data_IF_236518309363
#
_entry.id   IF_236518309363
#
_cell.length_a   1.000
_cell.length_b   1.000
_cell.length_c   1.000
_cell.angle_alpha   90.00
_cell.angle_beta   90.00
_cell.angle_gamma   90.00
#
_symmetry.space_group_name_H-M   'P 1'
#
loop_
_entity.id
_entity.type
_entity.pdbx_description
1 polymer ?
#
# COMPACT_ATOMS: atom_id res chain seq x y z
N UNK A 1 5.32 24.59 -4.30
CA UNK A 1 5.30 23.15 -3.00
C UNK A 1 3.90 22.33 -2.98
N UNK A 2 2.53 22.87 -3.53
CA UNK A 2 1.15 21.87 -3.09
C UNK A 2 1.56 20.78 -4.29
N UNK A 3 1.91 20.82 -5.51
CA UNK A 3 1.69 19.47 -6.34
C UNK A 3 2.55 18.59 -5.68
N UNK A 4 3.74 18.78 -5.11
CA UNK A 4 4.99 17.83 -4.74
C UNK A 4 3.95 16.91 -3.64
N UNK A 5 2.70 18.03 -2.43
CA UNK A 5 2.42 16.97 -1.36
C UNK A 5 1.56 15.94 -2.12
N UNK A 6 0.57 15.98 -2.76
CA UNK A 6 -0.31 15.09 -3.77
C UNK A 6 0.35 13.97 -4.41
N UNK A 7 2.12 14.34 -5.05
CA UNK A 7 2.60 13.32 -5.81
C UNK A 7 3.09 12.39 -5.04
N UNK A 8 3.43 12.85 -3.89
CA UNK A 8 4.09 12.28 -2.24
C UNK A 8 2.89 11.20 -1.83
N UNK A 9 1.97 11.90 -1.73
CA UNK A 9 0.83 10.98 -1.51
C UNK A 9 0.22 9.70 -2.03
N UNK A 10 0.25 9.94 -3.68
CA UNK A 10 -0.16 8.79 -4.50
C UNK A 10 1.01 7.67 -4.12
N UNK A 11 2.33 8.34 -4.17
CA UNK A 11 2.88 7.43 -4.23
C UNK A 11 3.42 6.48 -3.23
N UNK A 12 3.24 7.33 -1.92
CA UNK A 12 3.12 6.16 -0.74
C UNK A 12 1.91 5.18 -1.25
N UNK A 13 1.16 5.73 -1.15
CA UNK A 13 -0.09 4.49 -1.62
C UNK A 13 -0.17 3.66 -2.43
N UNK A 14 0.94 4.07 -3.57
CA UNK A 14 1.52 2.54 -4.57
C UNK A 14 2.57 1.99 -4.09
N UNK A 15 3.37 2.75 -3.30
CA UNK A 15 4.48 2.05 -2.66
C UNK A 15 3.53 1.17 -1.65
N UNK A 16 2.92 1.77 -0.38
CA UNK A 16 2.59 0.46 0.32
C UNK A 16 1.47 -0.92 -0.32
N UNK A 17 0.76 -0.08 -1.20
CA UNK A 17 -0.01 -1.51 -2.21
C UNK A 17 0.68 -2.14 -2.47
N UNK A 18 2.25 -1.97 -3.28
CA UNK A 18 2.83 -2.87 -4.48
C UNK A 18 3.36 -3.82 -2.96
N UNK A 19 3.64 -3.59 -1.53
CA UNK A 19 4.45 -4.06 -0.87
C UNK A 19 3.41 -4.95 0.21
N UNK A 20 2.32 -4.18 0.06
CA UNK A 20 1.13 -4.94 0.89
C UNK A 20 1.05 -6.10 -0.31
N UNK A 21 1.01 -6.26 -1.37
CA UNK A 21 0.86 -7.16 -2.52
C UNK A 21 1.67 -8.16 -2.24
N UNK A 22 2.79 -7.92 -2.52
CA UNK A 22 4.35 -8.66 -2.51
C UNK A 22 4.57 -9.57 -1.31
N UNK A 23 3.87 -8.49 0.31
CA UNK A 23 3.58 -9.57 1.50
C UNK A 23 2.73 -10.28 1.66
N UNK A 24 2.06 -9.90 0.74
CA UNK A 24 0.94 -11.13 1.04
C UNK A 24 1.04 -12.72 0.07
N UNK A 25 1.79 -12.24 -1.16
CA UNK A 25 1.95 -13.58 -1.73
C UNK A 25 3.41 -14.19 -0.74
N UNK A 26 4.07 -13.77 -0.49
CA UNK A 26 5.34 -14.49 0.44
C UNK A 26 4.99 -14.77 1.88
N UNK A 27 3.92 -14.19 2.24
CA UNK A 27 3.23 -14.95 3.83
C UNK A 27 2.29 -16.20 3.53
N UNK A 28 1.58 -15.83 2.39
CA UNK A 28 0.49 -16.63 1.96
C UNK A 28 0.87 -18.22 0.66
N UNK A 29 0.87 -17.16 -0.24
CA UNK A 29 1.45 -18.09 -1.33
C UNK A 29 2.54 -18.73 -1.68
N UNK A 30 3.52 -18.27 -1.24
CA UNK A 30 5.27 -19.01 -1.69
C UNK A 30 5.33 -20.60 -0.01
N UNK A 31 4.63 -19.69 0.83
CA UNK A 31 4.57 -21.14 1.48
C UNK A 31 4.01 -22.13 1.53
N UNK A 32 2.85 -21.65 0.83
CA UNK A 32 2.06 -23.41 0.72
C UNK A 32 2.38 -24.09 -0.56
N UNK A 33 3.09 -23.25 -1.81
CA UNK A 33 4.32 -23.91 -3.16
C UNK A 33 5.19 -24.67 -2.40
N UNK A 34 6.04 -23.86 -1.53
CA UNK A 34 7.00 -24.57 -1.33
C UNK A 34 6.72 -26.01 -0.07
N UNK A 35 5.65 -25.76 0.28
CA UNK A 35 5.50 -27.52 1.35
C UNK A 35 4.73 -28.26 0.77
N UNK A 36 4.12 -27.88 -0.63
CA UNK A 36 3.82 -28.81 -1.25
C UNK A 36 4.70 -30.01 -2.15
N UNK A 37 6.09 -29.21 -2.49
CA UNK A 37 7.68 -29.77 -2.79
C UNK A 37 7.74 -30.40 -1.94
N UNK A 38 7.80 -30.20 -0.45
CA UNK A 38 8.05 -30.93 0.96
C UNK A 38 7.60 -32.10 0.98
N UNK A 39 6.24 -32.48 0.60
CA UNK A 39 5.40 -33.15 0.61
C UNK A 39 5.02 -34.29 -0.33
N UNK A 40 5.65 -34.20 -1.56
CA UNK A 40 6.40 -35.02 -2.93
C UNK A 40 7.01 -35.87 -2.62
N UNK A 41 7.49 -36.57 -1.62
CA UNK A 41 8.62 -37.22 -0.90
C UNK A 41 9.78 -37.57 -1.60
N UNK A 42 10.00 -36.74 -2.86
CA UNK A 42 11.33 -37.14 -3.17
C UNK A 42 12.30 -36.20 -2.25
N UNK A 43 13.89 -36.63 -2.88
CA UNK A 43 14.77 -36.13 -2.20
C UNK A 43 15.02 -34.53 -2.71
N UNK A 44 14.45 -33.46 -1.60
CA UNK A 44 15.11 -32.07 -2.43
C UNK A 44 16.11 -31.66 -2.38
N UNK A 45 16.29 -30.91 -3.41
CA UNK A 45 17.68 -30.51 -3.32
C UNK A 45 18.14 -29.29 -2.34
N UNK A 46 19.16 -29.09 -2.13
CA UNK A 46 19.87 -28.60 -1.38
C UNK A 46 18.89 -26.58 -1.62
N UNK A 47 18.76 -26.51 -2.57
CA UNK A 47 18.28 -25.16 -2.77
C UNK A 47 16.46 -25.25 -2.56
N UNK A 48 16.25 -26.47 -2.87
CA UNK A 48 14.51 -26.58 -2.46
C UNK A 48 14.15 -26.32 -0.76
N UNK A 49 15.58 -26.89 -0.12
CA UNK A 49 15.19 -27.00 1.17
C UNK A 49 15.69 -25.76 2.34
N UNK A 50 16.76 -24.89 0.83
CA UNK A 50 16.33 -23.33 1.41
C UNK A 50 15.35 -22.53 1.30
N UNK A 51 14.54 -23.01 0.13
CA UNK A 51 13.43 -22.35 0.74
C UNK A 51 12.22 -22.40 0.87
N UNK A 52 11.90 -24.08 1.29
CA UNK A 52 11.15 -24.44 2.53
C UNK A 52 11.92 -23.72 3.91
N UNK A 53 13.14 -23.47 4.26
CA UNK A 53 13.21 -22.86 5.49
C UNK A 53 12.64 -21.52 4.98
N UNK A 54 13.24 -21.11 4.41
CA UNK A 54 12.72 -19.51 4.23
C UNK A 54 11.37 -19.73 4.29
N UNK A 55 10.76 -20.42 3.91
CA UNK A 55 8.88 -20.84 3.75
C UNK A 55 8.64 -20.51 4.80
N UNK A 56 8.86 -20.94 6.22
CA UNK A 56 8.44 -21.38 7.43
C UNK A 56 8.85 -19.77 8.08
N UNK A 57 9.98 -19.02 7.69
CA UNK A 57 10.23 -18.08 8.29
C UNK A 57 9.47 -17.03 7.80
N UNK A 58 8.69 -16.96 6.82
CA UNK A 58 8.34 -15.92 6.10
C UNK A 58 6.72 -16.08 6.62
N UNK A 59 5.92 -17.31 7.07
CA UNK A 59 5.20 -17.46 7.60
C UNK A 59 4.89 -17.26 9.39
N UNK A 60 6.00 -17.24 9.45
CA UNK A 60 6.46 -16.81 11.28
C UNK A 60 6.50 -15.30 11.09
N UNK A 61 6.86 -14.58 10.39
CA UNK A 61 7.51 -13.11 9.97
C UNK A 61 6.16 -12.52 9.46
N UNK A 62 6.01 -13.16 8.39
CA UNK A 62 4.73 -12.28 7.35
C UNK A 62 3.85 -11.69 8.28
N UNK A 63 3.26 -12.92 8.85
CA UNK A 63 1.80 -12.86 9.24
C UNK A 63 2.18 -11.05 10.53
N UNK A 64 3.27 -11.22 11.53
CA UNK A 64 3.31 -10.48 12.23
C UNK A 64 3.76 -8.75 11.56
N UNK A 65 4.12 -8.72 10.22
CA UNK A 65 4.33 -7.57 9.45
C UNK A 65 2.90 -7.66 8.75
N UNK A 66 2.30 -8.16 8.73
CA UNK A 66 1.06 -7.76 8.02
C UNK A 66 0.25 -6.49 8.28
N UNK A 67 -0.03 -6.96 9.51
CA UNK A 67 -1.01 -6.00 9.98
C UNK A 67 -0.42 -4.49 10.28
N UNK A 68 0.75 -4.05 11.21
CA UNK A 68 1.55 -2.66 10.93
C UNK A 68 1.30 -2.06 9.84
N UNK A 69 1.76 -2.93 8.35
CA UNK A 69 1.82 -2.68 6.80
C UNK A 69 0.18 -2.12 6.98
N UNK A 70 -0.24 -2.42 7.11
CA UNK A 70 -2.21 -2.66 6.40
C UNK A 70 -2.64 -1.01 7.27
N UNK A 71 -2.49 -0.99 8.74
CA UNK A 71 -2.77 0.36 9.28
C UNK A 71 -1.68 1.61 8.53
N UNK A 72 -0.35 0.95 7.97
CA UNK A 72 0.14 2.44 7.28
C UNK A 72 -0.64 2.63 5.99
N UNK A 73 -1.12 1.45 5.35
CA UNK A 73 -1.74 1.79 4.52
C UNK A 73 -2.98 2.52 4.38
N UNK A 74 -3.73 2.23 5.18
CA UNK A 74 -5.24 2.93 5.66
C UNK A 74 -4.87 4.29 5.95
N UNK A 75 -3.63 4.26 6.76
CA UNK A 75 -3.22 5.45 7.09
C UNK A 75 -3.13 6.59 5.63
N UNK A 76 -2.30 5.98 4.89
CA UNK A 76 -1.80 6.89 3.72
C UNK A 76 -3.21 6.85 2.59
N UNK A 77 -3.95 6.22 2.50
CA UNK A 77 -4.75 6.06 1.78
C UNK A 77 -5.72 7.51 2.48
N UNK A 78 -5.90 7.43 3.74
CA UNK A 78 -6.59 8.57 4.32
C UNK A 78 -6.38 9.95 4.44
N UNK A 79 -4.45 9.85 4.11
CA UNK A 79 -4.05 11.52 4.25
C UNK A 79 -4.32 11.72 2.43
N UNK A 80 -4.16 11.00 1.80
CA UNK A 80 -4.02 10.85 0.45
C UNK A 80 -5.83 11.85 0.08
N UNK A 81 -6.94 11.27 0.54
CA UNK A 81 -8.19 11.74 0.37
C UNK A 81 -7.88 12.91 1.03
N UNK A 82 -7.73 13.09 2.01
CA UNK A 82 -7.72 14.59 3.03
C UNK A 82 -6.90 15.74 2.41
N UNK A 83 -5.97 15.56 1.93
CA UNK A 83 -5.21 16.23 1.25
C UNK A 83 -6.46 16.25 -0.85
N UNK A 84 -6.95 15.40 -1.19
CA UNK A 84 -8.08 15.69 -2.20
C UNK A 84 -8.93 16.52 -1.77
N UNK A 85 -9.59 16.49 -0.69
CA UNK A 85 -10.89 17.12 -0.62
C UNK A 85 -10.72 18.45 0.14
N UNK A 86 -8.94 18.74 0.38
CA UNK A 86 -8.87 20.16 0.93
C UNK A 86 -8.60 20.86 -0.53
N UNK A 87 -8.40 20.17 -1.71
CA UNK A 87 -8.57 21.14 -2.58
C UNK A 87 -9.30 21.15 -3.68
N UNK A 88 -10.78 20.30 -3.23
CA UNK A 88 -12.57 20.65 -3.56
C UNK A 88 -12.62 21.99 -2.95
N UNK A 89 -12.55 22.44 -1.63
CA UNK A 89 -13.05 23.25 -1.06
C UNK A 89 -12.04 24.76 -1.22
N UNK A 90 -11.41 24.24 -1.37
CA UNK A 90 -10.32 25.77 -1.86
C UNK A 90 -10.56 26.21 -2.98
N UNK A 91 -11.15 25.13 -4.08
CA UNK A 91 -11.50 25.60 -5.43
C UNK A 91 -12.93 26.26 -5.74
N UNK A 92 -13.96 25.30 -4.79
CA UNK A 92 -15.19 26.39 -4.29
C UNK A 92 -15.33 27.99 -3.84
N UNK A 93 -14.14 27.93 -2.98
CA UNK A 93 -14.78 29.32 -2.37
C UNK A 93 -13.56 30.07 -2.77
N UNK A 94 -12.97 29.96 -3.87
CA UNK A 94 -12.17 31.03 -4.81
C UNK A 94 -13.04 31.18 -5.70
N UNK A 95 -14.12 30.06 -6.55
CA UNK A 95 -14.88 30.49 -7.41
C UNK A 95 -16.10 31.43 -6.69
N UNK A 96 -16.62 31.01 -5.54
CA UNK A 96 -17.66 31.83 -4.93
C UNK A 96 -16.98 33.25 -4.63
N UNK A 97 -15.47 33.17 -4.40
CA UNK A 97 -15.18 34.56 -4.30
C UNK A 97 -15.37 35.69 -5.68
N UNK A 98 -14.44 34.96 -6.72
CA UNK A 98 -14.54 35.60 -7.62
C UNK A 98 -16.06 35.76 -8.94
N UNK A 99 -16.65 34.90 -8.49
CA UNK A 99 -18.60 35.26 -8.66
C UNK A 99 -19.31 36.53 -7.82
N UNK A 100 -18.66 36.71 -6.84
CA UNK A 100 -19.47 37.75 -5.94
C UNK A 100 -18.40 39.22 -6.23
N UNK A 101 -17.56 39.15 -6.48
CA UNK A 101 -16.60 40.55 -6.79
C UNK A 101 -17.09 41.33 -8.28
N UNK A 102 -17.77 40.00 -9.14
CA UNK A 102 -18.30 40.51 -10.35
C UNK A 102 -19.89 41.26 -10.28
N UNK A 103 -20.42 40.55 -9.09
CA UNK A 103 -21.58 41.35 -8.50
C UNK A 103 -21.76 42.62 -8.04
N UNK A 104 -20.66 42.74 -7.16
CA UNK A 104 -20.30 44.50 -6.62
C UNK A 104 -19.95 45.42 -7.64
N UNK A 105 -19.56 45.06 -8.94
CA UNK A 105 -19.07 46.10 -9.99
C UNK A 105 -20.16 46.66 -11.26
N UNK A 106 -21.32 46.27 -10.91
CA UNK A 106 -22.65 46.69 -11.69
C UNK A 106 -23.52 47.81 -10.60
#
# INVERSE_FOLDING_TARGET
MRNIQTYLAGGLVLLSAVMLSGLVFFAFVFPRTTLAWAQEGRALSATEQSFVNLSELSMSSGQQIILPLLLVFIGSVYWAIRTRSGQGIAIEVAAAHDSNDSKSKI
#
